data_IF_129928790692
#
_entry.id   IF_129928790692
#
_cell.length_a   1.000
_cell.length_b   1.000
_cell.length_c   1.000
_cell.angle_alpha   90.00
_cell.angle_beta   90.00
_cell.angle_gamma   90.00
#
_symmetry.space_group_name_H-M   'P 1'
#
loop_
_entity.id
_entity.type
_entity.pdbx_description
1 polymer ?
#
# COMPACT_ATOMS: atom_id res chain seq x y z
N UNK A 1 -14.49 -10.86 -6.06
CA UNK A 1 -13.50 -10.24 -6.49
C UNK A 1 -12.25 -11.70 -7.26
N UNK A 2 -12.05 -12.67 -6.42
CA UNK A 2 -11.59 -13.69 -7.01
C UNK A 2 -12.05 -14.33 -8.29
N UNK A 3 -13.12 -14.21 -8.35
CA UNK A 3 -14.47 -15.13 -9.42
C UNK A 3 -14.25 -13.95 -10.56
N UNK A 4 -13.65 -13.23 -10.01
CA UNK A 4 -14.03 -11.89 -11.23
C UNK A 4 -12.47 -11.55 -12.00
N UNK A 5 -11.62 -12.34 -11.60
CA UNK A 5 -10.16 -12.29 -11.61
C UNK A 5 -9.40 -10.31 -11.28
N UNK A 6 -9.91 -10.43 -10.22
CA UNK A 6 -9.97 -9.02 -9.77
C UNK A 6 -10.28 -7.54 -10.59
N UNK A 7 -11.03 -8.40 -11.51
CA UNK A 7 -11.61 -6.86 -12.35
C UNK A 7 -12.80 -6.63 -11.82
N UNK A 8 -13.05 -5.04 -11.16
CA UNK A 8 -13.75 -4.90 -10.26
C UNK A 8 -15.66 -4.69 -10.98
N UNK A 9 -15.21 -4.75 -11.86
CA UNK A 9 -16.55 -4.11 -13.11
C UNK A 9 -17.27 -5.66 -13.17
N UNK A 10 -16.37 -6.83 -13.37
CA UNK A 10 -17.15 -7.83 -13.25
C UNK A 10 -17.29 -8.41 -12.11
N UNK A 11 -17.35 -8.22 -10.92
CA UNK A 11 -17.57 -8.75 -9.87
C UNK A 11 -19.41 -8.46 -9.12
N UNK A 12 -20.61 -8.89 -9.72
CA UNK A 12 -21.53 -9.16 -9.67
C UNK A 12 -21.80 -9.06 -7.52
N UNK A 13 -21.19 -9.20 -6.63
CA UNK A 13 -21.28 -9.61 -5.39
C UNK A 13 -21.47 -8.41 -4.76
N UNK A 14 -20.52 -7.30 -4.69
CA UNK A 14 -20.16 -6.36 -3.54
C UNK A 14 -19.55 -5.27 -4.70
N UNK A 15 -20.11 -4.26 -4.92
CA UNK A 15 -18.85 -3.29 -5.82
C UNK A 15 -17.67 -2.85 -4.83
N UNK A 16 -16.67 -2.88 -5.61
CA UNK A 16 -15.27 -2.69 -4.95
C UNK A 16 -14.27 -1.73 -6.73
N UNK A 17 -13.50 -0.52 -6.08
CA UNK A 17 -13.37 0.18 -6.87
C UNK A 17 -11.54 0.44 -6.91
N UNK A 18 -11.04 0.09 -7.63
CA UNK A 18 -9.51 0.82 -7.35
C UNK A 18 -9.31 2.16 -7.29
N UNK A 19 -7.91 2.23 -6.89
CA UNK A 19 -7.75 3.85 -6.87
C UNK A 19 -7.69 4.43 -7.84
N UNK A 20 -8.39 5.48 -8.42
CA UNK A 20 -7.87 6.06 -9.76
C UNK A 20 -6.41 7.05 -9.88
N UNK A 21 -6.51 7.99 -10.91
CA UNK A 21 -5.39 9.16 -11.27
C UNK A 21 -3.81 8.10 -10.63
N UNK A 22 -3.55 6.92 -10.59
CA UNK A 22 -2.34 6.68 -10.26
C UNK A 22 -1.73 6.38 -11.68
N UNK A 23 -1.91 7.23 -13.21
CA UNK A 23 -0.81 6.94 -14.23
C UNK A 23 0.03 7.32 -14.45
N UNK A 24 0.82 8.00 -13.97
CA UNK A 24 2.10 9.22 -14.20
C UNK A 24 2.86 8.87 -12.62
N UNK A 25 3.89 9.09 -12.43
CA UNK A 25 5.12 9.06 -12.00
C UNK A 25 5.54 7.94 -11.60
N UNK A 26 6.81 7.68 -10.39
CA UNK A 26 7.28 6.80 -9.87
C UNK A 26 6.40 5.15 -9.69
N UNK A 27 5.71 5.79 -9.24
CA UNK A 27 3.84 4.78 -8.91
C UNK A 27 2.72 4.66 -10.02
N UNK A 28 3.16 4.40 -11.00
CA UNK A 28 2.25 4.68 -12.20
C UNK A 28 1.69 3.37 -12.09
N UNK A 29 0.69 2.70 -12.86
CA UNK A 29 0.17 1.71 -12.50
C UNK A 29 0.70 0.94 -13.91
N UNK A 30 1.19 -0.46 -13.95
CA UNK A 30 1.02 -1.30 -15.10
C UNK A 30 0.01 -1.35 -16.12
N UNK A 31 -0.41 -1.28 -17.53
CA UNK A 31 -1.11 -1.42 -17.91
C UNK A 31 -2.25 -2.32 -18.12
N UNK A 32 -2.01 -3.54 -17.55
CA UNK A 32 -2.44 -4.65 -17.83
C UNK A 32 -3.38 -5.92 -16.78
N UNK A 33 -3.20 -5.13 -15.78
CA UNK A 33 -3.92 -5.27 -14.35
C UNK A 33 -4.02 -4.44 -13.55
N UNK A 34 -2.96 -3.17 -13.78
CA UNK A 34 -3.17 -1.89 -12.91
C UNK A 34 -2.52 -1.57 -11.73
N UNK A 35 -1.10 -2.97 -11.52
CA UNK A 35 -0.44 -2.75 -10.44
C UNK A 35 0.45 -1.96 -10.41
N UNK A 36 0.77 -1.38 -8.76
CA UNK A 36 1.82 -0.43 -8.82
C UNK A 36 3.22 -1.35 -7.96
N UNK A 37 4.33 -0.82 -8.85
CA UNK A 37 5.59 -1.00 -7.94
C UNK A 37 5.64 -0.83 -6.52
N UNK A 38 5.93 -2.03 -5.93
CA UNK A 38 6.12 -1.57 -4.26
C UNK A 38 7.45 -1.75 -3.96
N UNK A 39 8.01 -1.93 -2.57
CA UNK A 39 9.72 -1.79 -2.41
C UNK A 39 9.69 -3.23 -2.64
N UNK A 40 11.09 -3.05 -3.00
CA UNK A 40 11.98 -4.13 -3.79
C UNK A 40 12.48 -5.23 -2.08
N UNK A 41 12.66 -6.27 -1.82
CA UNK A 41 13.26 -7.15 -1.19
C UNK A 41 14.65 -7.82 -1.09
N UNK A 42 15.75 -7.95 -0.53
CA UNK A 42 16.94 -8.04 -0.45
C UNK A 42 17.43 -9.37 0.23
N UNK A 43 17.91 -10.76 -0.15
CA UNK A 43 18.04 -11.70 0.66
C UNK A 43 19.06 -11.00 1.67
N UNK A 44 19.37 -11.54 3.02
CA UNK A 44 18.40 -12.61 3.08
C UNK A 44 17.06 -12.32 4.28
N UNK A 45 16.61 -11.14 3.71
CA UNK A 45 15.30 -10.88 4.49
C UNK A 45 14.17 -12.24 3.22
N UNK A 46 12.71 -12.58 4.13
CA UNK A 46 11.45 -13.65 3.65
C UNK A 46 12.72 -14.78 3.33
N UNK A 47 13.44 -14.89 3.79
CA UNK A 47 13.98 -16.33 3.73
C UNK A 47 14.88 -16.50 2.41
N UNK A 48 15.09 -15.36 1.80
CA UNK A 48 15.66 -14.81 0.22
C UNK A 48 17.35 -15.24 0.68
N UNK A 49 18.06 -15.73 -0.66
CA UNK A 49 19.39 -16.16 -1.14
C UNK A 49 19.83 -14.59 -0.82
N UNK A 50 21.21 -14.51 -0.13
CA UNK A 50 22.03 -13.85 0.32
C UNK A 50 22.23 -12.85 -0.83
N UNK A 51 21.89 -11.95 -1.24
CA UNK A 51 21.89 -10.56 -2.51
C UNK A 51 21.12 -10.61 -3.62
N UNK A 52 20.10 -11.57 -3.18
CA UNK A 52 18.97 -11.87 -4.57
C UNK A 52 18.31 -10.77 -4.13
N UNK A 53 17.93 -9.78 -5.14
CA UNK A 53 16.73 -8.64 -5.35
C UNK A 53 15.47 -9.12 -5.56
N UNK A 54 14.21 -9.21 -5.45
CA UNK A 54 12.77 -9.45 -6.03
C UNK A 54 12.10 -8.06 -5.68
N UNK A 55 11.09 -7.75 -6.55
CA UNK A 55 10.51 -7.21 -7.05
C UNK A 55 9.08 -7.34 -6.52
N UNK A 56 8.23 -6.12 -6.17
CA UNK A 56 7.23 -6.21 -5.81
C UNK A 56 5.86 -5.64 -5.93
N UNK A 57 4.61 -5.65 -6.18
CA UNK A 57 3.51 -4.97 -6.86
C UNK A 57 2.28 -5.47 -6.35
N UNK A 58 1.65 -4.50 -6.35
CA UNK A 58 -0.07 -4.44 -5.83
C UNK A 58 -0.83 -3.53 -6.31
N UNK A 59 -2.09 -3.93 -6.25
CA UNK A 59 -3.26 -3.40 -6.61
C UNK A 59 -4.26 -3.38 -5.10
N UNK A 60 -4.62 -2.24 -4.88
CA UNK A 60 -6.19 -2.12 -3.46
C UNK A 60 -6.98 -1.48 -4.21
N UNK A 61 -7.97 -2.30 -3.33
CA UNK A 61 -9.43 -1.94 -3.60
C UNK A 61 -10.51 -1.43 -2.53
N UNK A 62 -11.15 -0.54 -2.85
CA UNK A 62 -11.71 0.22 -1.71
C UNK A 62 -13.73 -0.68 -2.08
N UNK A 63 -14.16 -0.55 -0.81
CA UNK A 63 -15.34 -0.69 -1.04
C UNK A 63 -16.23 0.78 -1.22
N UNK A 64 -17.83 0.40 -1.70
CA UNK A 64 -18.09 1.49 -1.84
C UNK A 64 -18.39 2.99 -1.10
N UNK A 65 -18.39 2.10 -0.03
CA UNK A 65 -17.77 3.39 1.21
C UNK A 65 -16.71 3.85 1.13
N UNK A 66 -16.14 3.57 0.72
CA UNK A 66 -14.21 4.12 0.82
C UNK A 66 -14.47 4.97 -0.50
N UNK A 67 -14.78 4.48 -1.87
CA UNK A 67 -15.14 4.92 -3.40
C UNK A 67 -15.93 6.29 -3.25
N UNK A 68 -16.90 6.66 -2.48
CA UNK A 68 -17.48 7.94 -2.12
C UNK A 68 -16.27 8.97 -1.91
N UNK A 69 -15.50 8.61 -0.61
CA UNK A 69 -14.48 9.38 -0.53
C UNK A 69 -13.71 9.71 -1.62
N UNK A 70 -13.43 8.68 -2.04
CA UNK A 70 -12.43 9.00 -3.21
C UNK A 70 -13.39 10.11 -4.21
N UNK A 71 -14.19 9.79 -4.85
CA UNK A 71 -14.83 10.41 -5.69
C UNK A 71 -15.13 11.66 -5.14
N UNK A 72 -15.02 11.96 -3.88
CA UNK A 72 -15.76 13.59 -3.71
C UNK A 72 -14.32 14.18 -3.61
N UNK A 73 -12.97 13.58 -3.45
CA UNK A 73 -11.62 14.04 -3.40
C UNK A 73 -11.07 14.52 -4.74
N UNK A 74 -11.48 13.82 -5.73
CA UNK A 74 -11.02 13.51 -6.58
C UNK A 74 -11.76 13.52 -7.85
N UNK A 75 -13.38 13.93 -7.65
CA UNK A 75 -14.16 14.31 -8.76
C UNK A 75 -14.21 15.27 -9.58
N UNK A 76 -13.69 16.73 -8.85
CA UNK A 76 -13.56 17.76 -9.77
C UNK A 76 -12.31 17.63 -10.81
N UNK A 77 -11.65 19.50 -10.80
CA UNK A 77 -10.71 19.56 -11.89
C UNK A 77 -9.63 19.59 -11.15
N UNK A 78 -9.75 19.90 -9.36
CA UNK A 78 -8.32 19.76 -8.94
C UNK A 78 -9.16 18.85 -7.45
N UNK A 79 -8.32 18.29 -6.81
CA UNK A 79 -8.55 17.53 -5.74
C UNK A 79 -9.04 18.65 -4.49
N UNK A 80 -9.82 18.36 -3.74
CA UNK A 80 -10.41 18.50 -2.61
C UNK A 80 -9.91 17.92 -1.38
N UNK A 81 -9.49 18.52 -0.64
CA UNK A 81 -8.60 17.41 0.40
C UNK A 81 -9.63 18.04 1.78
N UNK A 82 -10.58 18.61 1.89
CA UNK A 82 -10.83 18.92 2.83
C UNK A 82 -12.47 17.58 3.15
N UNK A 83 -12.07 16.80 1.77
CA UNK A 83 -13.37 15.55 2.00
C UNK A 83 -12.51 14.31 2.17
N UNK A 84 -11.05 14.51 2.30
CA UNK A 84 -10.06 13.47 2.67
C UNK A 84 -10.91 12.73 4.29
N UNK A 85 -11.57 12.08 4.22
CA UNK A 85 -12.27 11.52 5.58
C UNK A 85 -12.72 10.29 4.88
N UNK A 86 -12.23 8.72 5.04
CA UNK A 86 -13.39 8.42 5.13
C UNK A 86 -14.18 7.30 5.90
N UNK A 87 -15.38 7.34 5.78
CA UNK A 87 -16.55 7.14 6.88
C UNK A 87 -17.03 5.79 7.00
N UNK A 88 -17.08 5.77 8.45
CA UNK A 88 -17.29 4.60 9.16
C UNK A 88 -17.69 3.11 8.27
N UNK A 89 -17.03 2.12 8.25
CA UNK A 89 -17.10 0.80 7.53
C UNK A 89 -16.81 1.07 6.51
N UNK A 90 -16.03 1.84 5.60
CA UNK A 90 -14.94 2.17 4.61
C UNK A 90 -13.64 1.13 4.71
N UNK A 91 -13.65 0.34 3.90
CA UNK A 91 -13.02 -0.58 4.36
C UNK A 91 -12.20 -0.56 2.52
N UNK A 92 -10.61 -0.87 2.97
CA UNK A 92 -9.77 -1.11 2.06
C UNK A 92 -9.14 -2.79 1.98
N UNK A 93 -8.43 -3.53 1.05
CA UNK A 93 -7.75 -4.39 0.71
C UNK A 93 -6.67 -4.32 -0.35
N UNK A 94 -5.52 -4.65 -0.38
CA UNK A 94 -4.78 -4.41 -1.14
C UNK A 94 -3.47 -6.05 -1.38
N UNK A 95 -3.69 -6.59 -2.40
CA UNK A 95 -3.15 -8.03 -2.91
C UNK A 95 -1.59 -7.39 -3.50
N UNK A 96 -0.81 -8.07 -2.80
CA UNK A 96 0.65 -7.94 -3.12
C UNK A 96 1.42 -9.14 -3.86
N UNK A 97 2.21 -8.95 -4.61
CA UNK A 97 2.66 -10.11 -5.54
C UNK A 97 4.49 -9.79 -5.47
N UNK A 98 5.04 -10.66 -5.98
CA UNK A 98 6.41 -10.71 -5.56
C UNK A 98 7.13 -11.66 -7.30
N UNK A 99 7.89 -10.74 -8.06
CA UNK A 99 8.67 -11.79 -9.09
C UNK A 99 9.83 -13.07 -8.45
N UNK A 100 9.58 -13.11 -7.04
CA UNK A 100 10.32 -14.19 -6.66
C UNK A 100 9.87 -15.55 -7.21
N UNK A 101 11.11 -16.27 -7.47
CA UNK A 101 11.11 -17.90 -7.85
C UNK A 101 11.30 -18.67 -6.78
N UNK A 102 11.20 -19.90 -7.64
CA UNK A 102 11.63 -20.75 -6.05
C UNK A 102 13.02 -20.92 -5.87
N UNK A 103 13.92 -20.90 -7.07
CA UNK A 103 14.97 -20.69 -6.39
C UNK A 103 15.70 -19.84 -6.23
N UNK A 104 15.08 -18.96 -5.67
CA UNK A 104 15.43 -17.64 -4.91
C UNK A 104 16.01 -17.76 -3.62
N UNK A 105 14.71 -18.64 -2.45
CA UNK A 105 14.69 -19.30 -1.34
C UNK A 105 16.04 -20.14 -0.59
N UNK A 106 16.63 -19.21 0.25
CA UNK A 106 17.92 -20.28 1.16
C UNK A 106 17.45 -21.60 1.04
N UNK A 107 15.84 -22.04 1.04
CA UNK A 107 15.46 -23.26 1.57
C UNK A 107 14.02 -23.48 0.91
N UNK A 108 13.43 -24.11 1.15
CA UNK A 108 12.21 -24.48 0.31
C UNK A 108 11.51 -23.28 -0.54
N UNK A 109 10.56 -23.29 -0.90
CA UNK A 109 9.44 -22.60 -2.03
C UNK A 109 8.68 -21.75 -0.66
N UNK A 110 8.67 -20.92 -0.31
CA UNK A 110 7.42 -20.66 0.51
C UNK A 110 6.36 -19.88 -0.29
N UNK A 111 6.81 -19.94 -1.09
CA UNK A 111 5.24 -19.22 -2.24
C UNK A 111 4.46 -20.81 -3.18
N UNK A 112 5.22 -22.03 -2.82
CA UNK A 112 4.81 -22.70 -3.30
C UNK A 112 3.49 -23.23 -3.43
N UNK A 113 2.90 -23.09 -5.02
CA UNK A 113 1.55 -23.14 -5.48
C UNK A 113 0.50 -22.02 -4.60
N UNK A 114 1.29 -20.63 -4.76
CA UNK A 114 0.89 -19.53 -4.85
C UNK A 114 0.00 -19.23 -5.88
N UNK A 115 -1.15 -18.33 -5.57
CA UNK A 115 -1.71 -18.02 -7.30
C UNK A 115 -0.24 -17.12 -8.26
N UNK A 116 -1.17 -17.25 -9.13
CA UNK A 116 0.22 -16.61 -10.03
C UNK A 116 -0.47 -15.81 -10.83
N UNK A 117 0.26 -14.11 -11.62
CA UNK A 117 -0.33 -13.09 -12.22
C UNK A 117 0.45 -12.22 -12.94
N UNK A 118 0.53 -12.61 -14.42
CA UNK A 118 1.04 -12.19 -14.80
C UNK A 118 0.71 -10.48 -15.15
N UNK A 119 1.56 -9.27 -15.43
CA UNK A 119 1.90 -8.13 -15.17
C UNK A 119 2.49 -7.60 -16.02
N UNK A 120 2.95 -6.33 -16.73
CA UNK A 120 3.39 -5.59 -18.09
C UNK A 120 4.20 -4.72 -17.52
N UNK A 121 5.57 -5.18 -16.97
CA UNK A 121 6.49 -4.37 -16.75
C UNK A 121 7.84 -3.59 -17.79
N UNK A 122 8.81 -2.69 -17.56
CA UNK A 122 9.24 -2.26 -18.36
C UNK A 122 10.42 -3.53 -19.14
N UNK A 123 10.42 -4.44 -18.56
CA UNK A 123 11.08 -5.36 -19.08
C UNK A 123 10.39 -6.44 -20.14
N UNK A 124 8.86 -6.15 -19.80
CA UNK A 124 7.91 -7.21 -20.96
C UNK A 124 7.19 -7.61 -19.84
N UNK A 125 6.34 -8.89 -20.31
CA UNK A 125 5.71 -9.83 -19.57
C UNK A 125 6.16 -10.45 -17.94
N UNK A 126 5.61 -10.37 -17.15
CA UNK A 126 6.46 -10.91 -15.79
C UNK A 126 5.15 -11.70 -15.11
N UNK A 127 5.29 -13.18 -14.74
CA UNK A 127 4.32 -13.52 -13.90
C UNK A 127 5.15 -13.23 -12.69
N UNK A 128 3.82 -12.82 -11.89
CA UNK A 128 4.04 -12.71 -10.38
C UNK A 128 3.37 -13.92 -9.06
N UNK A 129 3.96 -14.06 -8.18
CA UNK A 129 3.48 -14.93 -7.20
C UNK A 129 2.66 -14.39 -6.36
N UNK A 130 1.74 -14.68 -5.60
CA UNK A 130 1.02 -14.06 -4.15
C UNK A 130 1.53 -14.02 -2.95
N UNK A 131 1.70 -13.03 -2.18
CA UNK A 131 2.84 -13.20 -1.13
C UNK A 131 2.00 -12.68 0.02
N UNK A 132 1.56 -12.20 -0.50
CA UNK A 132 0.56 -10.96 0.88
C UNK A 132 -0.78 -9.73 0.51
N UNK A 133 -1.54 -9.94 1.51
CA UNK A 133 -2.72 -9.44 1.37
C UNK A 133 -3.11 -8.22 2.62
N UNK A 134 -2.75 -7.19 2.43
CA UNK A 134 -3.15 -5.80 3.60
C UNK A 134 -4.90 -5.48 3.01
N UNK A 135 -5.22 -5.06 4.69
CA UNK A 135 -6.57 -4.78 4.96
C UNK A 135 -6.58 -3.60 5.75
N UNK A 136 -7.84 -2.75 5.39
CA UNK A 136 -7.59 -1.73 6.57
C UNK A 136 -9.89 -1.58 6.34
N UNK A 137 -9.48 -1.05 7.69
CA UNK A 137 -10.94 -0.66 7.45
C UNK A 137 -11.28 0.25 8.98
N UNK A 138 -12.28 1.83 8.38
CA UNK A 138 -12.49 2.56 9.33
C UNK A 138 -13.13 1.79 10.37
N UNK A 139 -12.99 2.06 11.71
CA UNK A 139 -13.57 2.25 12.96
C UNK A 139 -13.02 2.68 13.99
N UNK A 140 -14.31 4.01 14.61
CA UNK A 140 -14.26 4.66 15.19
C UNK A 140 -14.10 4.38 16.79
N UNK A 141 -13.29 2.84 17.03
CA UNK A 141 -13.44 2.38 18.61
C UNK A 141 -11.75 2.78 18.37
N UNK A 142 -11.17 2.49 17.13
CA UNK A 142 -9.80 2.74 17.11
C UNK A 142 -9.48 4.01 17.78
N UNK A 143 -8.34 4.02 18.22
CA UNK A 143 -7.71 5.39 18.53
C UNK A 143 -6.91 5.92 17.72
N UNK A 144 -6.84 4.95 16.56
CA UNK A 144 -6.36 6.29 15.25
C UNK A 144 -7.31 6.42 14.32
N UNK A 145 -9.06 6.02 14.68
CA UNK A 145 -10.01 5.67 13.47
C UNK A 145 -9.88 4.48 12.57
N UNK A 146 -8.65 3.53 12.73
CA UNK A 146 -8.42 3.06 11.29
C UNK A 146 -8.35 1.88 12.33
N UNK A 147 -8.40 0.55 11.72
CA UNK A 147 -7.73 -0.86 12.04
C UNK A 147 -7.02 -1.57 10.83
N UNK A 148 -5.55 -2.04 11.09
CA UNK A 148 -5.09 -2.41 10.02
C UNK A 148 -4.62 -3.75 10.25
N UNK A 149 -4.56 -4.39 9.16
CA UNK A 149 -4.26 -5.87 9.17
C UNK A 149 -3.54 -6.47 8.08
N UNK A 150 -2.73 -7.50 7.58
CA UNK A 150 -2.08 -8.20 6.85
C UNK A 150 -1.87 -9.72 7.04
N UNK A 151 -2.06 -10.21 5.72
CA UNK A 151 -1.99 -11.80 5.66
C UNK A 151 -1.20 -12.37 4.89
N UNK A 152 -0.26 -13.53 4.88
CA UNK A 152 0.68 -13.94 4.42
C UNK A 152 0.37 -14.90 3.59
N UNK A 153 0.85 -15.49 2.06
CA UNK A 153 0.58 -16.76 1.72
C UNK A 153 1.45 -17.82 2.42
N UNK A 154 0.52 -18.72 2.95
CA UNK A 154 1.41 -19.92 3.31
C UNK A 154 1.15 -21.73 2.76
N UNK A 155 2.33 -21.93 2.23
CA UNK A 155 2.23 -23.14 1.01
C UNK A 155 2.31 -24.43 2.00
N UNK A 156 1.96 -24.39 2.69
CA UNK A 156 1.82 -25.57 4.15
C UNK A 156 -0.30 -25.34 4.42
N UNK A 157 -1.13 -24.37 4.13
CA UNK A 157 -2.09 -24.23 3.99
C UNK A 157 -2.85 -24.87 3.00
N UNK A 158 -4.28 -26.23 3.50
CA UNK A 158 -4.66 -27.58 3.09
C UNK A 158 -5.31 -26.62 2.27
N UNK A 159 -6.01 -25.38 2.33
CA UNK A 159 -7.36 -24.93 1.49
C UNK A 159 -6.95 -25.27 0.10
N UNK A 160 -8.38 -25.59 -0.76
CA UNK A 160 -8.47 -26.39 -1.94
C UNK A 160 -8.15 -24.67 -2.55
N UNK A 161 -8.76 -23.89 -2.71
CA UNK A 161 -8.54 -22.59 -3.48
C UNK A 161 -7.30 -22.19 -2.80
N UNK A 162 -6.15 -21.80 -3.99
CA UNK A 162 -4.64 -21.48 -3.15
C UNK A 162 -4.79 -19.95 -2.70
N UNK A 163 -5.99 -19.09 -3.69
CA UNK A 163 -6.43 -17.40 -2.85
C UNK A 163 -7.04 -17.72 -1.28
N UNK A 164 -7.35 -18.70 -1.02
CA UNK A 164 -7.40 -18.97 0.48
C UNK A 164 -6.65 -19.26 1.44
N UNK A 165 -5.60 -19.82 0.56
CA UNK A 165 -3.95 -19.72 1.58
C UNK A 165 -3.81 -19.03 2.46
N UNK A 166 -3.67 -17.17 2.18
CA UNK A 166 -3.28 -16.42 3.26
C UNK A 166 -4.17 -16.71 4.69
N UNK A 167 -2.99 -16.54 5.49
CA UNK A 167 -3.44 -16.33 6.86
C UNK A 167 -2.90 -15.32 7.70
N UNK A 168 -3.59 -15.13 8.46
CA UNK A 168 -3.22 -13.64 9.23
C UNK A 168 -1.77 -13.47 10.01
N UNK A 169 -1.08 -12.66 10.04
CA UNK A 169 -0.18 -12.27 10.03
C UNK A 169 -0.29 -11.41 11.95
N UNK A 170 -0.98 -10.32 11.42
CA UNK A 170 -1.83 -9.84 12.94
C UNK A 170 -2.45 -8.26 12.22
N UNK A 171 -2.95 -7.44 13.73
CA UNK A 171 -3.85 -6.83 13.59
C UNK A 171 -3.69 -5.50 14.38
N UNK A 172 -3.69 -4.24 13.34
CA UNK A 172 -3.41 -3.37 14.88
C UNK A 172 -4.44 -2.01 15.03
N UNK A 173 -5.02 -1.51 15.27
CA UNK A 173 -5.60 -0.62 16.15
C UNK A 173 -5.15 0.77 16.10
N UNK A 174 -3.87 0.61 16.91
CA UNK A 174 -3.63 1.55 17.59
C UNK A 174 -1.89 1.67 17.54
N UNK A 175 -0.89 2.71 17.66
CA UNK A 175 0.75 2.11 17.08
C UNK A 175 1.49 2.13 18.90
N UNK A 176 0.85 1.19 19.69
CA UNK A 176 2.04 1.24 21.00
C UNK A 176 2.37 2.35 21.16
N UNK A 177 1.92 3.48 21.52
CA UNK A 177 3.10 4.23 21.48
C UNK A 177 3.63 4.24 23.16
N UNK A 178 5.27 4.48 22.70
CA UNK A 178 5.97 4.30 23.69
C UNK A 178 6.26 2.87 24.09
N UNK A 179 6.07 1.93 23.29
CA UNK A 179 6.43 0.47 23.19
C UNK A 179 7.79 0.32 22.33
N UNK A 180 8.77 0.19 23.05
CA UNK A 180 10.05 -0.04 22.48
C UNK A 180 10.39 -1.26 22.07
N UNK A 181 11.64 -1.00 21.48
CA UNK A 181 12.40 -3.08 20.88
C UNK A 181 13.03 -3.58 22.78
N UNK A 182 13.45 -2.59 23.67
CA UNK A 182 14.14 -2.71 24.79
C UNK A 182 12.71 -3.73 25.54
N UNK A 183 11.25 -3.65 25.51
CA UNK A 183 10.13 -3.47 26.14
C UNK A 183 10.01 -4.76 25.58
N UNK A 184 10.02 -5.48 24.09
CA UNK A 184 9.67 -6.50 23.07
C UNK A 184 10.50 -7.50 23.95
N UNK A 185 12.15 -6.78 24.38
CA UNK A 185 12.87 -8.15 24.21
C UNK A 185 13.10 -8.73 26.02
N UNK A 186 12.49 -7.31 26.71
CA UNK A 186 11.92 -7.70 27.93
C UNK A 186 10.64 -8.54 28.09
N UNK A 187 9.87 -8.83 26.86
CA UNK A 187 8.74 -9.83 27.12
C UNK A 187 7.44 -9.15 27.57
N UNK A 188 7.73 -7.79 27.15
CA UNK A 188 6.45 -7.08 27.61
C UNK A 188 5.69 -7.15 26.07
N UNK A 189 3.96 -7.34 26.57
CA UNK A 189 3.29 -7.30 25.28
C UNK A 189 2.74 -6.17 24.48
N UNK A 190 2.58 -5.89 23.62
CA UNK A 190 1.42 -5.01 22.53
C UNK A 190 0.27 -4.87 23.79
N UNK A 191 0.07 -3.83 23.54
CA UNK A 191 -1.38 -3.46 23.71
C UNK A 191 -2.96 -3.17 22.43
N UNK A 192 -2.37 -2.41 21.21
CA UNK A 192 -3.20 -2.15 20.52
C UNK A 192 -2.51 -2.85 19.28
N UNK A 193 -1.77 -4.14 19.44
CA UNK A 193 -1.64 -4.95 17.94
C UNK A 193 -1.28 -6.31 18.72
N UNK A 194 -2.26 -7.35 17.96
CA UNK A 194 -1.96 -8.37 18.18
C UNK A 194 -0.83 -8.98 17.00
N UNK A 195 -0.80 -10.16 17.39
CA UNK A 195 0.26 -11.27 15.96
C UNK A 195 -0.54 -12.70 16.36
N UNK A 196 -0.41 -13.07 14.55
CA UNK A 196 -1.28 -14.05 14.88
C UNK A 196 -0.39 -15.32 14.85
N UNK A 197 -0.69 -15.91 15.55
CA UNK A 197 -0.07 -17.57 16.03
C UNK A 197 -0.31 -18.43 14.34
N UNK A 198 -0.87 -17.93 13.65
CA UNK A 198 -1.39 -18.85 12.59
C UNK A 198 -0.31 -18.21 11.03
N UNK A 199 0.66 -17.08 11.51
CA UNK A 199 1.52 -16.27 10.53
C UNK A 199 2.36 -17.39 10.22
N UNK A 200 2.22 -17.61 8.75
CA UNK A 200 3.99 -18.52 8.20
C UNK A 200 5.09 -18.02 8.85
N UNK A 201 6.44 -18.97 9.06
CA UNK A 201 7.19 -18.55 9.79
C UNK A 201 8.25 -17.55 9.01
N UNK A 202 8.35 -17.65 7.51
CA UNK A 202 9.01 -15.89 6.97
C UNK A 202 8.45 -14.28 7.10
N UNK A 203 7.06 -14.81 7.37
CA UNK A 203 5.97 -13.61 7.68
C UNK A 203 6.04 -13.37 9.19
N UNK A 204 6.16 -14.45 9.93
CA UNK A 204 6.00 -13.78 11.73
C UNK A 204 8.06 -13.60 11.79
N UNK A 205 8.97 -14.16 10.69
CA UNK A 205 10.41 -13.13 11.25
C UNK A 205 10.65 -12.18 10.53
N UNK A 206 9.37 -11.50 10.23
CA UNK A 206 9.49 -10.49 9.43
C UNK A 206 8.52 -8.93 9.48
N UNK A 207 7.90 -9.00 11.29
CA UNK A 207 7.06 -8.01 11.56
C UNK A 207 8.31 -6.67 11.95
N UNK A 208 7.29 -5.91 12.23
CA UNK A 208 7.65 -4.82 12.09
C UNK A 208 8.05 -3.82 13.50
N UNK A 209 8.50 -2.87 13.89
CA UNK A 209 9.36 -2.35 14.75
C UNK A 209 8.61 -2.11 15.79
N UNK A 210 9.52 -3.32 16.89
CA UNK A 210 9.36 -3.78 18.43
C UNK A 210 8.53 -4.70 18.70
N UNK A 211 8.32 -5.77 17.02
CA UNK A 211 7.81 -6.55 17.10
C UNK A 211 5.51 -6.31 16.20
N UNK A 212 5.84 -5.04 16.16
CA UNK A 212 4.12 -4.91 15.46
C UNK A 212 4.10 -5.69 14.17
N UNK A 213 2.32 -5.44 14.08
CA UNK A 213 1.95 -6.36 13.08
C UNK A 213 2.40 -5.05 11.78
N UNK A 214 3.19 -5.71 10.38
CA UNK A 214 3.76 -5.16 9.15
C UNK A 214 3.37 -6.58 8.07
N UNK A 215 3.58 -5.51 6.68
CA UNK A 215 3.31 -6.83 5.92
C UNK A 215 4.56 -7.30 5.38
N UNK A 216 4.74 -9.00 5.74
CA UNK A 216 6.05 -9.31 4.84
C UNK A 216 6.90 -8.29 4.12
N UNK A 217 6.46 -7.75 3.01
CA UNK A 217 7.21 -7.14 2.01
C UNK A 217 7.30 -5.52 2.26
N UNK A 218 6.96 -5.09 3.31
CA UNK A 218 6.92 -3.51 3.91
C UNK A 218 8.32 -3.87 4.78
N UNK A 219 8.88 -2.36 4.90
CA UNK A 219 10.20 -2.18 5.68
C UNK A 219 9.65 -2.45 7.17
N UNK A 220 11.13 -3.60 7.85
CA UNK A 220 10.05 -3.97 8.93
C UNK A 220 10.80 -2.60 10.38
N UNK A 221 11.13 -1.31 9.85
CA UNK A 221 11.42 -0.17 10.35
C UNK A 221 9.74 0.23 10.96
N UNK A 222 8.80 -0.22 10.41
CA UNK A 222 7.99 0.57 10.11
C UNK A 222 6.38 -0.37 10.70
N UNK A 223 5.53 -0.37 11.05
CA UNK A 223 4.22 -1.05 11.46
C UNK A 223 3.45 -0.41 10.47
N UNK A 224 2.29 -0.83 10.15
CA UNK A 224 0.97 -0.65 9.01
C UNK A 224 0.08 0.45 9.41
N UNK A 225 0.07 0.38 10.67
CA UNK A 225 -0.33 2.53 10.95
C UNK A 225 0.18 3.56 11.04
N UNK A 226 1.76 3.21 11.42
CA UNK A 226 3.20 3.95 11.40
C UNK A 226 3.25 4.42 10.05
N UNK A 227 3.26 3.51 9.14
CA UNK A 227 3.77 4.03 7.58
C UNK A 227 2.40 4.99 7.44
N UNK A 228 1.32 3.99 7.44
CA UNK A 228 0.00 4.34 6.61
C UNK A 228 -0.18 6.36 7.47
N UNK A 229 0.24 6.58 8.44
CA UNK A 229 0.04 7.91 9.53
C UNK A 229 0.47 9.11 8.64
N UNK A 230 1.30 8.51 7.66
CA UNK A 230 2.11 9.58 6.83
C UNK A 230 1.52 9.84 5.43
N UNK A 231 0.03 9.24 5.45
CA UNK A 231 -0.90 10.07 4.09
C UNK A 231 -1.08 11.74 4.61
N UNK A 232 -0.40 12.41 3.78
CA UNK A 232 -0.49 13.73 4.00
C UNK A 232 -0.28 14.07 2.62
N UNK A 233 -0.65 15.73 2.01
CA UNK A 233 -0.04 16.29 1.41
C UNK A 233 0.45 17.88 1.54
N UNK A 234 1.84 18.56 1.79
CA UNK A 234 2.87 17.56 0.72
C UNK A 234 3.70 16.02 1.38
N UNK A 235 4.06 15.29 0.63
CA UNK A 235 4.52 14.02 1.56
C UNK A 235 4.93 14.24 2.70
N UNK A 236 4.83 13.10 3.45
CA UNK A 236 6.18 12.84 5.04
C UNK A 236 6.68 11.81 4.38
N UNK A 237 8.09 11.66 4.77
CA UNK A 237 8.58 10.50 4.88
C UNK A 237 7.63 9.09 6.00
N UNK A 238 7.72 8.45 4.61
CA UNK A 238 7.12 7.09 5.28
C UNK A 238 7.67 6.15 6.78
N UNK A 239 9.01 6.05 6.64
CA UNK A 239 9.84 5.16 7.77
C UNK A 239 10.78 6.24 8.08
N UNK A 240 11.41 6.35 9.44
CA UNK A 240 12.41 7.23 10.11
C UNK A 240 13.85 6.46 8.97
N UNK A 241 14.55 7.29 9.35
CA UNK A 241 16.28 6.88 8.66
C UNK A 241 16.60 6.87 9.54
N UNK A 242 18.26 6.55 8.86
CA UNK A 242 18.97 6.38 9.97
C UNK A 242 19.95 6.67 11.03
N UNK A 243 19.48 8.59 10.07
CA UNK A 243 19.57 9.79 11.48
C UNK A 243 18.75 10.06 12.88
N UNK A 244 17.91 8.95 12.79
CA UNK A 244 16.93 8.90 13.72
C UNK A 244 17.24 7.73 15.08
N UNK A 245 18.41 7.98 15.70
CA UNK A 245 19.48 7.28 16.33
C UNK A 245 18.93 7.02 17.73
N UNK A 246 17.89 7.51 18.16
CA UNK A 246 17.41 7.24 19.65
C UNK A 246 15.82 6.61 19.18
N UNK A 247 15.25 5.92 20.17
CA UNK A 247 13.63 5.79 20.21
C UNK A 247 13.09 6.59 20.37
N UNK A 248 13.11 7.39 21.10
CA UNK A 248 12.41 8.56 20.98
C UNK A 248 12.12 9.87 19.69
N UNK A 249 13.10 9.75 18.67
CA UNK A 249 13.04 10.15 17.10
C UNK A 249 12.07 9.57 16.78
N UNK A 250 12.48 8.01 16.39
CA UNK A 250 11.53 7.05 15.90
C UNK A 250 10.09 6.68 16.70
N UNK A 251 9.91 7.07 17.72
CA UNK A 251 8.58 6.99 18.30
C UNK A 251 7.50 8.23 17.50
N UNK A 252 8.57 9.27 16.60
CA UNK A 252 7.43 9.98 16.52
C UNK A 252 6.40 9.25 14.90
N UNK A 253 6.82 8.71 14.52
CA UNK A 253 6.46 7.63 13.51
C UNK A 253 5.03 6.60 13.85
N UNK A 254 5.06 6.48 15.70
CA UNK A 254 4.08 5.27 16.44
C UNK A 254 3.28 6.41 17.15
N UNK A 255 2.90 7.56 16.99
CA UNK A 255 2.23 8.44 17.43
C UNK A 255 0.24 7.79 17.04
N UNK A 256 -0.46 7.87 17.88
CA UNK A 256 -1.72 7.65 17.36
C UNK A 256 -2.42 8.98 16.82
N UNK A 257 -2.31 9.17 15.28
CA UNK A 257 -2.54 10.51 14.79
C UNK A 257 -3.90 10.03 14.57
N UNK A 258 -5.12 10.94 14.77
CA UNK A 258 -6.62 10.47 13.75
C UNK A 258 -6.50 10.54 12.62
N UNK A 259 -7.58 10.23 11.62
CA UNK A 259 -7.47 10.58 10.36
C UNK A 259 -7.29 12.00 9.76
N UNK A 260 -8.20 13.03 10.15
CA UNK A 260 -7.88 14.04 10.33
C UNK A 260 -6.42 15.33 10.61
N UNK A 261 -5.50 14.21 11.48
CA UNK A 261 -4.32 14.98 11.54
C UNK A 261 -3.35 14.69 10.73
N UNK A 262 -3.00 15.55 10.07
CA UNK A 262 -1.32 15.11 9.42
C UNK A 262 -0.67 15.13 10.08
N UNK A 263 0.47 14.08 9.33
CA UNK A 263 1.52 13.31 10.23
C UNK A 263 2.49 14.71 10.61
N UNK A 264 2.69 15.84 10.23
CA UNK A 264 3.64 17.21 10.03
C UNK A 264 4.89 16.88 9.07
N UNK A 265 5.60 18.00 9.55
CA UNK A 265 7.38 18.45 8.93
C UNK A 265 8.22 17.39 9.93
N UNK A 266 9.15 17.02 9.26
CA UNK A 266 10.45 16.23 9.73
C UNK A 266 11.76 16.46 9.32
N UNK A 267 12.71 17.23 10.28
CA UNK A 267 13.89 17.72 9.37
C UNK A 267 14.71 16.41 9.22
N UNK A 268 16.11 16.32 9.12
CA UNK A 268 17.00 15.31 8.59
C UNK A 268 17.84 14.65 10.00
N UNK A 269 17.26 14.90 11.00
CA UNK A 269 17.79 14.93 12.19
C UNK A 269 16.55 14.47 12.96
N UNK A 270 15.40 13.48 12.21
CA UNK A 270 14.15 13.74 13.02
C UNK A 270 13.30 14.18 13.83
N UNK A 271 13.34 15.35 14.03
CA UNK A 271 12.92 16.68 14.87
C UNK A 271 11.50 17.12 13.98
N UNK A 272 10.44 16.76 14.53
CA UNK A 272 9.06 17.54 14.20
C UNK A 272 9.69 19.43 14.21
N UNK A 273 9.08 19.54 12.66
CA UNK A 273 9.40 20.81 12.21
C UNK A 273 8.16 21.59 11.96
N UNK A 274 7.47 22.46 11.66
CA UNK A 274 6.75 23.50 11.18
C UNK A 274 6.43 23.41 9.84
N UNK A 275 5.81 22.88 9.19
CA UNK A 275 5.95 23.13 7.35
C UNK A 275 5.08 24.47 7.09
N UNK A 276 5.17 24.81 6.27
CA UNK A 276 4.41 26.07 5.81
C UNK A 276 4.68 26.02 3.85
N UNK A 277 3.58 25.85 3.11
CA UNK A 277 1.92 25.58 4.22
C UNK A 277 1.65 25.04 5.01
N UNK A 278 0.80 24.39 6.15
CA UNK A 278 0.67 23.36 7.05
C UNK A 278 0.00 21.89 5.99
N UNK A 279 0.69 20.81 6.03
CA UNK A 279 0.16 19.93 5.67
C UNK A 279 -0.92 19.06 5.70
N UNK A 280 -1.76 18.81 4.49
CA UNK A 280 -3.06 18.32 4.61
C UNK A 280 -3.55 16.70 4.82
N UNK A 281 -3.73 16.13 5.73
CA UNK A 281 -4.10 14.77 5.79
C UNK A 281 -4.63 14.00 4.85
N UNK A 282 -3.97 12.97 4.87
CA UNK A 282 -5.03 11.92 3.48
C UNK A 282 -5.62 10.57 4.43
N UNK A 283 -6.29 10.75 5.59
CA UNK A 283 -6.77 9.92 6.25
C UNK A 283 -6.42 8.35 6.25
N UNK A 284 -5.03 8.20 6.16
CA UNK A 284 -3.97 6.71 5.86
C UNK A 284 -4.00 6.33 4.57
N UNK A 285 -4.56 7.00 3.84
CA UNK A 285 -4.39 6.29 2.16
C UNK A 285 -3.71 6.91 1.49
N UNK A 286 -2.20 6.05 1.72
CA UNK A 286 -1.18 6.42 0.80
C UNK A 286 -1.38 6.25 -0.46
N UNK A 287 -2.26 5.42 -1.01
CA UNK A 287 -2.65 5.50 -2.37
C UNK A 287 -3.51 6.53 -2.80
N UNK A 288 -4.55 7.07 -2.20
CA UNK A 288 -4.84 8.26 -2.06
C UNK A 288 -3.83 9.57 -2.07
N UNK A 289 -2.74 9.29 -1.29
CA UNK A 289 -1.53 10.81 -1.19
C UNK A 289 -0.77 10.66 -2.53
N UNK A 290 -0.43 9.55 -3.24
CA UNK A 290 0.11 9.07 -4.84
C UNK A 290 -0.97 9.90 -5.93
N UNK A 291 -2.27 9.72 -5.92
CA UNK A 291 -3.10 9.95 -6.53
C UNK A 291 -3.40 11.39 -6.42
N UNK A 292 -3.43 11.89 -5.83
CA UNK A 292 -3.43 13.98 -5.32
C UNK A 292 -2.27 14.15 -5.58
N UNK A 293 -1.14 13.47 -5.47
CA UNK A 293 0.47 13.65 -5.93
C UNK A 293 0.25 13.91 -7.45
N UNK A 294 -0.48 12.93 -8.05
CA UNK A 294 -0.33 13.10 -9.81
C UNK A 294 -0.80 13.89 -10.16
N UNK A 295 -2.10 14.47 -9.51
CA UNK A 295 -2.84 15.55 -10.38
C UNK A 295 -2.64 16.67 -10.08
N UNK A 296 -1.91 16.92 -8.64
CA UNK A 296 -1.05 18.16 -8.90
C UNK A 296 0.63 18.27 -8.98
N UNK A 297 1.24 17.62 -9.29
CA UNK A 297 2.47 17.45 -9.91
C UNK A 297 2.51 17.27 -11.33
N UNK A 298 1.68 16.44 -12.03
CA UNK A 298 1.89 16.07 -13.38
C UNK A 298 0.56 16.55 -13.80
N UNK A 299 -0.39 16.79 -13.34
CA UNK A 299 -1.75 17.64 -14.19
C UNK A 299 -2.75 16.18 -14.63
N UNK A 300 -2.08 14.75 -13.93
CA UNK A 300 -3.20 13.89 -14.05
C UNK A 300 -4.97 14.22 -13.50
N UNK A 301 -5.37 14.98 -14.82
CA UNK A 301 -7.19 15.27 -14.48
C UNK A 301 -7.76 14.28 -14.43
N UNK A 302 -9.01 14.12 -13.96
CA UNK A 302 -10.21 13.50 -13.80
C UNK A 302 -10.53 13.75 -15.23
N UNK A 303 -11.02 12.80 -16.27
CA UNK A 303 -11.11 12.95 -17.77
C UNK A 303 -12.63 13.12 -17.53
N UNK A 304 -13.25 12.54 -16.05
CA UNK A 304 -15.12 12.65 -15.93
C UNK A 304 -15.57 13.69 -15.66
N UNK A 305 -14.36 14.57 -15.30
CA UNK A 305 -14.81 16.08 -14.28
C UNK A 305 -15.73 16.93 -14.71
N UNK A 306 -16.83 17.16 -14.41
CA UNK A 306 -17.93 18.14 -15.38
C UNK A 306 -16.65 19.49 -15.87
N UNK A 307 -16.02 19.62 -15.30
CA UNK A 307 -15.57 21.22 -15.73
C UNK A 307 -13.98 20.76 -16.64
N UNK A 308 -13.86 19.57 -17.29
CA UNK A 308 -12.83 19.07 -18.18
C UNK A 308 -13.95 19.17 -19.08
N UNK A 309 -13.69 20.90 -19.89
CA UNK A 309 -13.85 21.33 -21.30
C UNK A 309 -13.51 19.94 -22.27
N UNK A 310 -14.61 19.67 -22.79
CA UNK A 310 -14.19 18.48 -24.05
C UNK A 310 -13.38 19.70 -25.28
N UNK A 311 -12.02 19.12 -24.81
CA UNK A 311 -11.35 20.08 -25.68
C UNK A 311 -12.03 19.17 -26.93
N UNK A 312 -12.46 19.63 -27.70
CA UNK A 312 -13.53 19.04 -28.98
C UNK A 312 -11.96 18.11 -29.41
N UNK A 313 -12.19 16.81 -29.61
CA UNK A 313 -11.30 15.99 -30.90
C UNK A 313 -12.04 16.30 -31.91
N UNK A 314 -11.77 16.98 -32.56
CA UNK A 314 -12.26 17.34 -33.91
C UNK A 314 -11.43 16.47 -34.89
N UNK A 315 -12.28 15.03 -34.79
CA UNK A 315 -11.78 14.44 -36.14
C UNK A 315 -12.63 15.63 -37.36
N UNK A 316 -11.40 15.73 -37.73
CA UNK A 316 -11.33 16.66 -39.39
C UNK A 316 -10.00 15.49 -39.77
N UNK A 317 -10.75 14.68 -40.81
CA UNK A 317 -10.22 13.77 -41.98
C UNK A 317 -8.58 14.09 -42.37
N UNK A 318 -8.23 12.47 -42.26
CA UNK A 318 -7.13 11.83 -43.06
C UNK A 318 -6.82 12.27 -44.37
N UNK A 319 -5.72 11.99 -45.05
CA UNK A 319 -4.52 10.61 -44.71
C UNK A 319 -3.57 11.15 -44.63
N UNK A 320 -2.12 10.09 -44.10
CA UNK A 320 -0.71 11.07 -44.85
C UNK A 320 0.15 9.59 -43.62
N UNK A 321 0.75 9.07 -44.64
CA UNK A 321 1.98 8.19 -44.53
C UNK A 321 2.54 7.96 -43.36
N UNK A 322 2.94 6.92 -43.08
CA UNK A 322 3.98 5.59 -42.41
C UNK A 322 5.13 6.32 -43.02
N UNK A 323 6.86 6.85 -42.49
CA UNK A 323 7.80 6.53 -42.86
C UNK A 323 8.30 5.50 -42.34
N UNK A 324 8.33 4.33 -43.60
CA UNK A 324 9.28 3.52 -43.33
C UNK A 324 10.38 3.34 -43.16
N UNK A 325 10.92 2.69 -41.41
CA UNK A 325 12.34 2.63 -41.56
C UNK A 325 13.05 1.67 -42.06
N UNK A 326 13.65 1.78 -42.93
CA UNK A 326 14.74 0.92 -43.83
C UNK A 326 15.91 0.87 -42.94
N UNK A 327 16.43 -0.62 -43.31
CA UNK A 327 17.65 -1.10 -42.84
C UNK A 327 18.19 -0.90 -41.36
#
# INVERSE_FOLDING_TARGET
>A
MIDADFKPEANNVRPWFHMPLMNFGPRAREPMRGLTSERSVTGPELGLKQGVTIHNYAVGFYNAAGAVTIGQVLGGASPDLAKAQFAQGAMTFKILFSDVTANDFQGSDVLSGAPQWTIRTAAGPQTMRLMQMDVAAVDSRSPTGWVFGTFAFDSNATDTSPWRRLRPVGLSWGNDFGFTPADQQAGKKLTETTISDQAPAYAASHLGWAGRANGPVDNPISGCLSCHSTAQLPSAPITFSNACTTDAQKMLWFRDLKGNQPFGGVDASCNPITSAPPPKPLDFSLQLSVAVQNVVQFGDANPCSPSASIMNLRVDDHPGEHPRIAR
#
